data_IF_251574491321
#
_entry.id   IF_251574491321
#
_cell.length_a   1.000
_cell.length_b   1.000
_cell.length_c   1.000
_cell.angle_alpha   90.00
_cell.angle_beta   90.00
_cell.angle_gamma   90.00
#
_symmetry.space_group_name_H-M   'P 1'
#
loop_
_entity.id
_entity.type
_entity.pdbx_description
1 polymer ?
#
# COMPACT_ATOMS: atom_id res chain seq x y z
N UNK A 1 4.63 25.42 -47.92
CA UNK A 1 5.52 26.06 -46.87
C UNK A 1 5.05 26.65 -45.71
N UNK A 2 4.56 25.72 -44.80
CA UNK A 2 5.69 25.16 -43.58
C UNK A 2 5.98 26.20 -42.75
N UNK A 3 6.38 26.62 -41.38
CA UNK A 3 5.78 25.84 -40.36
C UNK A 3 5.06 25.99 -39.32
N UNK A 4 4.89 24.63 -38.69
CA UNK A 4 3.74 24.03 -37.53
C UNK A 4 3.87 25.14 -36.31
N UNK A 5 3.16 25.49 -35.74
CA UNK A 5 2.83 26.04 -33.83
C UNK A 5 3.20 24.76 -32.81
N UNK A 6 4.13 23.75 -33.39
CA UNK A 6 4.42 22.54 -32.55
C UNK A 6 5.55 23.05 -31.49
N UNK A 7 6.26 23.82 -31.55
CA UNK A 7 7.51 23.84 -31.07
C UNK A 7 7.94 24.23 -29.83
N UNK A 8 6.99 24.27 -28.92
CA UNK A 8 7.02 24.78 -27.42
C UNK A 8 6.78 24.25 -26.63
N UNK A 9 6.71 22.69 -26.99
CA UNK A 9 6.79 21.53 -25.41
C UNK A 9 7.97 20.58 -25.79
N UNK A 10 9.18 21.03 -26.24
CA UNK A 10 10.52 19.91 -26.54
C UNK A 10 11.72 20.54 -24.95
N UNK A 11 11.61 21.65 -24.79
CA UNK A 11 12.60 22.55 -24.16
C UNK A 11 12.25 21.89 -22.66
N UNK A 12 12.67 20.68 -22.29
CA UNK A 12 12.86 20.34 -21.07
C UNK A 12 13.69 18.72 -20.78
N UNK A 13 13.97 18.55 -21.53
CA UNK A 13 14.95 17.30 -21.36
C UNK A 13 16.40 17.72 -22.14
N UNK A 14 16.73 18.46 -21.51
CA UNK A 14 18.59 18.91 -21.52
C UNK A 14 19.23 19.64 -19.65
N UNK A 15 18.98 18.44 -18.97
CA UNK A 15 20.34 19.05 -17.99
C UNK A 15 20.68 17.83 -17.15
N UNK A 16 20.98 16.98 -17.45
CA UNK A 16 21.55 15.28 -16.91
C UNK A 16 22.24 14.93 -17.16
N UNK A 17 23.76 15.26 -17.30
CA UNK A 17 25.00 14.67 -17.75
C UNK A 17 26.21 15.69 -17.40
N UNK A 18 26.91 15.04 -16.33
CA UNK A 18 27.91 14.22 -15.40
C UNK A 18 28.22 14.43 -14.43
N UNK A 19 28.81 13.70 -13.48
CA UNK A 19 30.14 13.14 -13.76
C UNK A 19 29.48 12.04 -12.20
N UNK A 20 29.80 10.51 -12.49
CA UNK A 20 31.15 9.57 -12.47
C UNK A 20 31.27 8.86 -11.27
N UNK A 21 31.25 7.55 -11.43
CA UNK A 21 31.67 6.76 -10.27
C UNK A 21 32.83 6.48 -10.10
N UNK A 22 33.70 5.57 -9.53
CA UNK A 22 33.14 4.35 -9.20
C UNK A 22 34.31 3.78 -7.99
N UNK A 23 33.51 2.72 -7.41
CA UNK A 23 34.19 0.85 -6.78
C UNK A 23 33.23 0.36 -6.36
N UNK A 24 32.86 -0.46 -7.25
CA UNK A 24 33.53 -2.14 -7.09
C UNK A 24 33.76 -2.43 -6.04
N UNK A 25 33.50 -3.26 -5.02
CA UNK A 25 33.77 -5.19 -5.64
C UNK A 25 32.77 -5.69 -4.53
N UNK A 26 31.87 -7.16 -5.47
CA UNK A 26 32.57 -8.30 -5.58
C UNK A 26 32.92 -8.47 -4.31
N UNK A 27 32.28 -10.33 -3.88
CA UNK A 27 31.39 -11.62 -4.69
C UNK A 27 31.12 -12.28 -3.20
N UNK A 28 30.23 -12.81 -3.49
CA UNK A 28 30.13 -14.42 -2.90
C UNK A 28 28.28 -14.99 -3.72
N UNK A 29 28.57 -15.08 -5.33
CA UNK A 29 27.97 -16.70 -5.54
C UNK A 29 27.47 -17.90 -4.42
N UNK A 30 26.39 -17.96 -4.88
CA UNK A 30 25.93 -19.52 -5.23
C UNK A 30 25.12 -19.28 -5.99
N UNK A 31 25.19 -20.27 -6.86
CA UNK A 31 24.69 -21.14 -8.05
C UNK A 31 23.37 -21.92 -7.81
N UNK A 32 22.77 -22.70 -8.37
CA UNK A 32 21.59 -23.00 -8.07
C UNK A 32 21.46 -24.52 -7.91
N UNK A 33 20.36 -25.07 -7.21
CA UNK A 33 19.82 -26.22 -7.31
C UNK A 33 18.90 -26.51 -7.32
N UNK A 34 18.38 -27.49 -9.01
CA UNK A 34 16.97 -28.24 -9.49
C UNK A 34 16.83 -29.49 -9.06
N UNK A 35 15.76 -29.44 -8.70
CA UNK A 35 15.60 -30.50 -8.33
C UNK A 35 14.58 -30.84 -7.31
N UNK A 36 13.23 -31.29 -7.30
CA UNK A 36 12.55 -31.55 -5.92
C UNK A 36 11.02 -31.57 -6.53
N UNK A 37 10.37 -32.53 -7.23
CA UNK A 37 9.13 -32.47 -7.41
C UNK A 37 8.60 -33.00 -6.27
N UNK A 38 7.17 -32.30 -5.98
CA UNK A 38 6.17 -32.67 -5.34
C UNK A 38 5.73 -30.85 -4.84
N UNK A 39 4.30 -31.30 -5.71
CA UNK A 39 3.01 -30.52 -5.30
C UNK A 39 2.38 -31.51 -4.28
N UNK A 40 2.19 -30.81 -3.02
CA UNK A 40 1.02 -31.16 -1.97
C UNK A 40 -0.34 -30.14 -2.46
N UNK A 41 -0.85 -30.06 -3.15
CA UNK A 41 -2.16 -30.67 -2.98
C UNK A 41 -2.67 -29.54 -2.26
N UNK A 42 -4.00 -29.02 -2.41
CA UNK A 42 -4.73 -28.21 -1.65
C UNK A 42 -5.38 -29.08 -0.31
N UNK A 43 -4.99 -28.11 0.68
CA UNK A 43 -5.48 -28.19 2.04
C UNK A 43 -6.55 -27.63 1.93
N UNK A 44 -7.59 -27.63 1.70
CA UNK A 44 -8.90 -27.66 2.28
C UNK A 44 -9.11 -28.16 3.58
N UNK A 45 -10.00 -27.57 4.18
CA UNK A 45 -10.50 -28.33 5.77
C UNK A 45 -9.58 -27.20 6.95
N UNK A 46 -9.86 -26.13 7.36
CA UNK A 46 -10.38 -25.99 8.48
C UNK A 46 -11.74 -24.94 8.43
N UNK A 47 -12.79 -25.48 8.08
CA UNK A 47 -13.91 -24.74 8.57
C UNK A 47 -13.72 -24.26 9.93
N UNK A 48 -13.05 -23.47 10.33
CA UNK A 48 -13.26 -22.43 11.52
C UNK A 48 -14.65 -21.98 11.83
N UNK A 49 -15.28 -22.72 11.76
CA UNK A 49 -16.99 -22.34 11.74
C UNK A 49 -17.09 -20.82 12.94
N UNK A 50 -16.81 -19.52 12.71
CA UNK A 50 -16.68 -18.51 12.77
C UNK A 50 -18.52 -18.37 13.63
N UNK A 51 -19.19 -18.79 14.71
CA UNK A 51 -20.42 -18.97 14.94
C UNK A 51 -20.71 -17.50 15.09
N UNK A 52 -21.88 -17.21 14.86
CA UNK A 52 -21.93 -15.90 14.86
C UNK A 52 -21.93 -15.45 16.19
N UNK A 53 -21.04 -15.41 17.65
CA UNK A 53 -21.40 -14.87 18.95
C UNK A 53 -21.25 -13.11 18.43
N UNK A 54 -22.54 -12.75 18.48
CA UNK A 54 -22.58 -11.51 18.95
C UNK A 54 -21.55 -10.28 19.43
N UNK A 55 -21.00 -9.97 18.28
CA UNK A 55 -19.74 -9.27 18.47
C UNK A 55 -20.31 -7.92 19.29
N UNK A 56 -20.08 -7.47 20.37
CA UNK A 56 -20.12 -6.17 21.56
C UNK A 56 -19.62 -5.21 20.15
N UNK A 57 -19.62 -3.97 19.94
CA UNK A 57 -19.31 -3.07 19.31
C UNK A 57 -17.95 -3.12 19.68
N UNK A 58 -17.14 -3.13 18.94
CA UNK A 58 -15.49 -3.21 19.30
C UNK A 58 -15.24 -1.91 19.35
N UNK A 59 -14.36 -1.16 19.93
CA UNK A 59 -14.14 -0.07 19.89
C UNK A 59 -12.33 -0.14 19.49
N UNK A 60 -12.15 -1.31 18.76
CA UNK A 60 -11.10 -0.91 17.49
C UNK A 60 -11.21 -1.14 16.52
N UNK A 61 -10.83 -1.04 15.62
CA UNK A 61 -11.02 -0.77 14.18
C UNK A 61 -9.39 -1.30 13.65
N UNK A 62 -10.02 -2.20 12.35
CA UNK A 62 -8.91 -2.61 11.87
C UNK A 62 -8.69 -2.01 10.25
N UNK A 63 -7.61 -2.27 9.62
CA UNK A 63 -7.89 -2.14 8.60
C UNK A 63 -6.18 -2.57 7.59
N UNK A 64 -6.03 -2.32 6.29
CA UNK A 64 -5.25 -2.74 5.50
C UNK A 64 -3.96 -1.45 5.12
N UNK A 65 -3.10 -1.91 5.07
CA UNK A 65 -1.89 -0.55 5.07
C UNK A 65 -1.67 -1.55 3.96
N UNK A 66 -0.94 -1.19 2.93
CA UNK A 66 -0.56 -0.70 1.31
C UNK A 66 0.79 -0.53 1.24
N UNK A 67 0.92 0.65 1.50
CA UNK A 67 2.30 1.44 1.83
C UNK A 67 1.99 2.48 2.99
N UNK A 68 3.49 3.05 3.50
CA UNK A 68 3.75 3.96 4.49
C UNK A 68 4.86 4.90 4.15
N UNK A 69 4.94 5.52 4.08
CA UNK A 69 5.97 6.69 3.63
C UNK A 69 6.17 8.07 4.53
N UNK A 70 7.57 8.74 4.89
CA UNK A 70 7.92 9.29 5.31
C UNK A 70 6.82 10.70 4.75
N UNK A 71 6.68 10.87 3.92
CA UNK A 71 6.69 11.75 3.22
C UNK A 71 5.20 12.18 2.88
N UNK A 72 3.93 13.31 3.44
CA UNK A 72 3.00 12.95 3.24
C UNK A 72 2.22 13.14 1.95
N UNK A 73 3.03 13.39 1.08
CA UNK A 73 3.00 13.72 -0.70
C UNK A 73 2.82 12.62 -1.24
N UNK A 74 4.08 11.48 -0.92
CA UNK A 74 4.30 10.26 -1.38
C UNK A 74 2.94 9.13 -1.02
N UNK A 75 2.73 8.94 0.16
CA UNK A 75 2.03 8.65 0.53
C UNK A 75 0.06 9.54 -0.08
N UNK A 76 0.23 10.72 -0.40
CA UNK A 76 -0.99 10.78 -1.09
C UNK A 76 -1.06 10.65 -2.52
N UNK A 77 0.21 10.75 -3.48
CA UNK A 77 0.01 9.98 -4.77
C UNK A 77 -0.51 9.06 -5.10
N UNK A 78 0.12 7.63 -4.06
CA UNK A 78 -0.48 6.37 -3.59
C UNK A 78 -1.36 6.79 -3.32
N UNK A 79 -2.19 6.96 -2.42
CA UNK A 79 -3.90 6.88 -2.27
C UNK A 79 -4.58 6.91 -3.28
N UNK A 80 -4.05 8.38 -3.87
CA UNK A 80 -5.02 8.51 -5.70
C UNK A 80 -4.54 7.49 -6.46
N UNK A 81 -3.75 6.81 -6.67
CA UNK A 81 -3.35 5.58 -7.70
C UNK A 81 -4.38 4.88 -7.31
N UNK A 82 -4.40 4.24 -6.24
CA UNK A 82 -5.22 2.99 -5.28
C UNK A 82 -6.72 3.68 -5.25
N UNK A 83 -7.26 4.67 -4.87
CA UNK A 83 -8.67 5.05 -5.46
C UNK A 83 -8.84 5.14 -7.03
N UNK A 84 -8.20 5.65 -8.12
CA UNK A 84 -7.77 5.52 -9.40
C UNK A 84 -8.32 3.90 -9.76
N UNK A 85 -7.82 3.20 -9.23
CA UNK A 85 -8.04 1.48 -9.33
C UNK A 85 -9.18 1.12 -8.43
N UNK A 86 -9.99 2.06 -7.93
CA UNK A 86 -11.35 1.88 -7.27
C UNK A 86 -11.36 1.11 -5.61
N UNK A 87 -10.43 1.53 -4.98
CA UNK A 87 -9.82 0.96 -3.62
C UNK A 87 -10.16 2.04 -2.94
N UNK A 88 -10.77 1.89 -2.04
CA UNK A 88 -11.28 3.10 -0.92
C UNK A 88 -10.14 3.05 0.22
N UNK A 89 -8.75 4.01 -0.70
CA UNK A 89 -7.89 4.09 -0.04
C UNK A 89 -7.81 5.43 0.99
N UNK A 90 -6.68 5.81 1.64
CA UNK A 90 -6.91 6.74 2.78
C UNK A 90 -5.23 7.10 3.45
N UNK A 91 -5.19 8.10 3.48
CA UNK A 91 -3.86 8.57 4.56
C UNK A 91 -4.15 8.74 6.28
N UNK A 92 -3.44 7.61 6.98
CA UNK A 92 -3.41 7.79 8.51
C UNK A 92 -2.03 7.87 8.95
N UNK A 93 -1.92 9.21 9.29
CA UNK A 93 -0.94 9.58 10.12
C UNK A 93 -0.44 9.26 11.18
N UNK A 94 1.01 8.14 11.36
CA UNK A 94 1.42 7.02 12.11
C UNK A 94 2.55 7.47 12.95
N UNK A 95 2.62 7.26 14.09
CA UNK A 95 3.73 7.83 14.49
C UNK A 95 3.90 8.92 15.52
N UNK A 96 4.66 9.80 16.16
CA UNK A 96 5.12 10.40 17.13
C UNK A 96 5.66 11.90 16.72
N UNK A 97 5.57 13.00 17.28
CA UNK A 97 6.60 14.15 16.92
C UNK A 97 8.14 13.79 16.57
N UNK A 98 8.61 14.15 15.27
CA UNK A 98 9.72 13.97 15.21
C UNK A 98 10.35 12.59 14.02
N UNK A 99 9.39 11.49 14.56
CA UNK A 99 8.95 10.42 13.53
C UNK A 99 8.35 9.96 13.50
N UNK A 100 7.39 10.53 12.56
CA UNK A 100 6.06 10.57 12.09
C UNK A 100 6.33 10.30 10.59
N UNK A 101 5.15 8.77 10.39
CA UNK A 101 5.11 8.75 8.69
C UNK A 101 3.73 8.14 8.68
N UNK A 102 3.44 8.38 7.49
CA UNK A 102 2.09 8.31 6.07
C UNK A 102 1.28 7.20 5.75
N UNK A 103 0.93 6.23 6.82
CA UNK A 103 0.39 4.93 6.07
C UNK A 103 -0.55 5.01 5.11
N UNK A 104 -0.86 4.85 3.94
CA UNK A 104 -1.60 4.38 2.57
C UNK A 104 -2.84 3.25 3.57
N UNK A 105 -3.68 3.57 3.75
CA UNK A 105 -4.72 2.53 4.67
C UNK A 105 -5.55 2.28 2.99
N UNK A 106 -6.75 1.22 3.09
CA UNK A 106 -7.21 0.79 2.51
C UNK A 106 -8.32 0.15 3.37
N UNK A 107 -9.49 0.83 3.19
CA UNK A 107 -11.32 0.13 3.84
C UNK A 107 -11.11 0.50 5.56
N UNK A 108 -12.21 0.32 5.93
CA UNK A 108 -12.19 -0.05 7.82
C UNK A 108 -12.55 -1.21 7.84
N UNK A 109 -12.72 -1.55 8.74
CA UNK A 109 -13.20 -3.06 9.02
C UNK A 109 -13.56 -2.93 10.41
N UNK A 110 -14.57 -3.76 10.84
CA UNK A 110 -14.87 -3.99 12.49
C UNK A 110 -14.34 -5.34 12.94
N UNK A 111 -13.49 -5.88 11.90
CA UNK A 111 -12.98 -6.84 12.51
C UNK A 111 -11.77 -7.72 11.79
N UNK A 112 -10.92 -8.17 11.87
CA UNK A 112 -9.52 -8.61 11.72
C UNK A 112 -9.71 -9.38 10.21
N UNK A 113 -10.31 -10.73 10.61
CA UNK A 113 -10.52 -11.47 9.38
C UNK A 113 -11.30 -10.52 8.09
N UNK A 114 -12.34 -9.96 8.27
CA UNK A 114 -12.41 -8.94 6.74
C UNK A 114 -10.99 -8.12 6.74
N UNK A 115 -10.40 -7.84 7.46
CA UNK A 115 -9.04 -6.83 6.94
C UNK A 115 -8.18 -7.97 6.50
N UNK A 116 -8.06 -8.69 7.34
CA UNK A 116 -7.02 -9.71 6.26
C UNK A 116 -7.52 -10.62 4.89
N UNK A 117 -8.66 -10.38 5.07
CA UNK A 117 -9.28 -11.17 3.21
C UNK A 117 -8.90 -10.00 2.39
N UNK A 118 -8.97 -8.34 2.63
CA UNK A 118 -8.92 -7.69 2.13
C UNK A 118 -7.68 -7.28 1.46
N UNK A 119 -6.56 -7.27 2.31
CA UNK A 119 -5.33 -7.49 2.35
C UNK A 119 -4.82 -8.52 1.51
N UNK A 120 -5.50 -9.95 1.51
CA UNK A 120 -4.99 -10.98 0.56
C UNK A 120 -5.34 -10.83 -1.12
N UNK A 121 -6.99 -9.83 -0.85
CA UNK A 121 -7.54 -9.45 -2.37
C UNK A 121 -6.51 -8.38 -3.27
N UNK A 122 -6.20 -7.62 -1.80
CA UNK A 122 -4.86 -6.35 -2.69
C UNK A 122 -3.95 -6.84 -2.97
N UNK A 123 -3.21 -7.96 -2.39
CA UNK A 123 -1.44 -8.54 -2.79
C UNK A 123 -2.14 -9.83 -4.08
N UNK A 124 -3.50 -10.20 -4.14
CA UNK A 124 -3.76 -10.66 -5.64
C UNK A 124 -3.70 -10.02 -7.27
N UNK A 125 -4.47 -8.30 -6.11
CA UNK A 125 -5.06 -7.83 -7.40
C UNK A 125 -3.85 -6.84 -8.00
N UNK A 126 -3.29 -6.31 -6.95
CA UNK A 126 -1.75 -5.68 -7.07
C UNK A 126 -0.30 -5.96 -6.63
N UNK A 127 -0.37 -6.88 -6.28
CA UNK A 127 0.98 -7.62 -6.47
C UNK A 127 1.89 -6.97 -4.81
N UNK A 128 1.23 -6.00 -3.92
CA UNK A 128 1.73 -5.05 -3.44
C UNK A 128 2.28 -5.62 -1.88
N UNK A 129 2.51 -4.71 -0.77
CA UNK A 129 2.34 -5.44 0.49
C UNK A 129 1.27 -4.89 0.99
N UNK A 130 0.46 -5.65 1.63
CA UNK A 130 -0.27 -5.43 2.33
C UNK A 130 -0.72 -5.83 4.00
N UNK A 131 -0.63 -5.09 4.95
CA UNK A 131 -0.48 -5.35 6.58
C UNK A 131 -1.67 -5.15 7.30
N UNK A 132 -2.33 -6.34 8.01
CA UNK A 132 -3.66 -5.29 8.58
C UNK A 132 -3.07 -5.14 9.98
N UNK A 133 -3.61 -3.93 10.00
CA UNK A 133 -3.47 -3.05 11.38
C UNK A 133 -4.81 -2.51 11.93
N UNK A 134 -4.32 -2.72 13.14
CA UNK A 134 -5.52 -2.25 14.22
C UNK A 134 -5.27 -1.36 15.25
N UNK A 135 -6.33 -0.27 15.30
CA UNK A 135 -5.93 0.64 16.43
C UNK A 135 -7.70 1.50 16.98
N UNK A 136 -7.50 2.15 18.28
CA UNK A 136 -8.81 2.09 18.96
C UNK A 136 -9.17 3.18 17.90
N UNK A 137 -10.64 2.94 17.39
CA UNK A 137 -11.63 3.54 16.85
C UNK A 137 -11.37 5.48 17.38
N UNK A 138 -11.26 5.95 18.16
CA UNK A 138 -10.74 7.17 17.77
C UNK A 138 -9.90 7.91 18.09
N UNK A 139 -8.89 7.44 18.18
CA UNK A 139 -7.68 7.22 17.77
C UNK A 139 -7.58 7.45 16.62
N UNK A 140 -7.89 6.45 15.69
CA UNK A 140 -8.20 6.05 14.40
C UNK A 140 -8.65 7.19 13.76
N UNK A 141 -9.93 7.80 13.69
CA UNK A 141 -10.74 8.47 13.07
C UNK A 141 -9.72 10.27 13.54
N UNK A 142 -9.01 10.31 14.13
CA UNK A 142 -8.21 11.74 14.66
C UNK A 142 -7.47 11.99 13.69
N UNK A 143 -6.91 10.34 13.41
CA UNK A 143 -5.54 10.80 12.60
C UNK A 143 -5.70 10.43 10.95
N UNK A 144 -7.08 10.08 11.04
CA UNK A 144 -7.13 9.56 8.97
C UNK A 144 -7.73 11.16 8.50
N UNK A 145 -6.38 11.49 7.53
CA UNK A 145 -6.56 12.38 6.67
C UNK A 145 -7.47 11.93 5.18
N UNK A 146 -8.44 11.33 5.50
CA UNK A 146 -9.06 11.39 4.11
C UNK A 146 -10.53 12.78 4.21
N UNK A 147 -9.59 14.01 3.86
CA UNK A 147 -11.01 14.81 2.98
C UNK A 147 -11.74 14.00 1.45
N UNK A 148 -12.40 13.52 2.35
CA UNK A 148 -13.79 13.43 1.09
C UNK A 148 -13.78 14.45 0.09
N UNK A 149 -13.64 14.59 -0.98
CA UNK A 149 -14.75 15.33 -1.61
C UNK A 149 -16.15 15.67 -1.05
N UNK A 150 -16.48 16.29 -0.42
CA UNK A 150 -17.91 16.61 -0.50
C UNK A 150 -17.54 18.30 -1.40
N UNK A 151 -18.86 17.88 -2.48
CA UNK A 151 -18.51 18.55 -3.85
C UNK A 151 -18.55 20.51 -3.71
N UNK A 152 -17.84 20.16 -4.91
CA UNK A 152 -18.25 21.89 -5.16
C UNK A 152 -18.17 21.93 -6.92
#
# INVERSE_FOLDING_TARGET
>A
PVETASEWLNKKKKSSEAEKTPAANENKKVEPKAGGDKSPEPQSDKAQGSSPEKKKPSTTRYWVEADSFALKIKASDRAKELKAKGYNACIVKMGEAGQEWYAVQIGDFETEDEAARAADEFKKKDGGVAVVNSMFTAIFEQKKDCKGGEGG
#
